data_IF_740716627995
#
_entry.id   IF_740716627995
#
_cell.length_a   1.000
_cell.length_b   1.000
_cell.length_c   1.000
_cell.angle_alpha   90.00
_cell.angle_beta   90.00
_cell.angle_gamma   90.00
#
_symmetry.space_group_name_H-M   'P 1'
#
loop_
_entity.id
_entity.type
_entity.pdbx_description
1 polymer ?
#
# COMPACT_ATOMS: atom_id res chain seq x y z
N UNK A 1 21.79 -3.34 4.47
CA UNK A 1 21.16 -3.19 3.66
C UNK A 1 20.13 -4.24 2.72
N UNK A 2 20.45 -5.72 2.35
CA UNK A 2 19.49 -6.64 2.23
C UNK A 2 18.86 -6.98 2.97
N UNK A 3 20.09 -7.42 3.85
CA UNK A 3 19.43 -8.15 5.69
C UNK A 3 18.13 -7.58 6.31
N UNK A 4 18.39 -6.20 6.01
CA UNK A 4 17.07 -5.08 6.94
C UNK A 4 16.09 -5.25 6.14
N UNK A 5 15.84 -5.31 4.60
CA UNK A 5 14.43 -5.25 3.91
C UNK A 5 13.87 -6.85 3.88
N UNK A 6 15.15 -7.58 4.27
CA UNK A 6 14.25 -9.18 4.28
C UNK A 6 14.04 -9.35 5.55
N UNK A 7 14.14 -8.75 6.54
CA UNK A 7 13.68 -8.85 8.31
C UNK A 7 12.56 -8.48 8.66
N UNK A 8 12.39 -6.90 7.69
CA UNK A 8 11.16 -5.88 7.49
C UNK A 8 9.91 -7.12 7.11
N UNK A 9 10.06 -7.59 5.69
CA UNK A 9 9.21 -8.77 5.22
C UNK A 9 8.31 -10.09 6.02
N UNK A 10 10.02 -10.78 6.65
CA UNK A 10 9.33 -11.73 7.61
C UNK A 10 8.93 -11.33 8.70
N UNK A 11 8.95 -10.09 9.68
CA UNK A 11 8.47 -9.69 10.86
C UNK A 11 6.83 -9.24 10.37
N UNK A 12 6.67 -8.25 9.32
CA UNK A 12 5.67 -7.71 8.97
C UNK A 12 4.79 -8.58 8.17
N UNK A 13 4.74 -9.56 7.34
CA UNK A 13 4.77 -10.61 6.33
C UNK A 13 5.19 -9.83 4.90
N UNK A 14 3.90 -10.54 4.05
CA UNK A 14 4.62 -10.23 2.67
C UNK A 14 3.06 -9.25 2.00
N UNK A 15 3.01 -8.33 1.64
CA UNK A 15 2.37 -8.21 0.49
C UNK A 15 2.66 -8.00 -1.45
N UNK A 16 1.69 -8.17 -2.49
CA UNK A 16 2.20 -8.31 -3.51
C UNK A 16 3.37 -7.15 -3.99
N UNK A 17 3.60 -7.13 -4.89
CA UNK A 17 5.07 -6.18 -5.29
C UNK A 17 6.54 -6.54 -4.44
N UNK A 18 6.13 -6.99 -2.89
CA UNK A 18 7.45 -7.41 -2.22
C UNK A 18 7.44 -6.46 -1.42
N UNK A 19 6.40 -5.75 -0.63
CA UNK A 19 6.18 -4.73 0.04
C UNK A 19 5.59 -5.93 1.69
N UNK A 20 5.37 -4.86 2.75
CA UNK A 20 5.35 -5.84 4.16
C UNK A 20 3.77 -4.88 4.15
N UNK A 21 3.79 -5.78 5.43
CA UNK A 21 1.80 -5.25 5.90
C UNK A 21 2.20 -3.60 6.53
N UNK A 22 1.82 -3.09 6.55
CA UNK A 22 1.96 -1.26 7.02
C UNK A 22 0.54 -0.12 6.06
N UNK A 23 -0.37 -0.48 7.60
CA UNK A 23 -1.50 0.19 7.36
C UNK A 23 -1.58 1.52 8.50
N UNK A 24 -0.28 2.16 7.96
CA UNK A 24 -0.08 3.47 8.89
C UNK A 24 0.54 3.00 10.19
N UNK A 25 0.94 1.39 10.71
CA UNK A 25 1.58 0.56 11.44
C UNK A 25 1.86 -0.47 11.35
N UNK A 26 3.00 -0.62 11.03
CA UNK A 26 3.97 -1.92 10.86
C UNK A 26 4.31 -2.58 12.12
N UNK A 27 3.05 -3.99 12.42
CA UNK A 27 3.00 -4.31 14.18
C UNK A 27 2.86 -6.35 13.59
N UNK A 28 3.46 -6.41 14.52
CA UNK A 28 4.57 -8.17 13.74
C UNK A 28 3.23 -9.07 14.41
N UNK A 29 2.55 -8.59 14.88
CA UNK A 29 1.21 -9.60 15.49
C UNK A 29 0.15 -9.74 14.75
N UNK A 30 0.30 -9.00 13.34
CA UNK A 30 -0.99 -8.65 12.07
C UNK A 30 0.41 -9.80 10.75
N UNK A 31 -0.41 -10.36 10.06
CA UNK A 31 0.52 -10.69 8.66
C UNK A 31 -0.84 -11.30 7.95
N UNK A 32 -1.97 -11.04 8.46
CA UNK A 32 -3.04 -11.57 7.17
C UNK A 32 -3.69 -11.37 6.24
N UNK A 33 -3.81 -11.69 4.92
CA UNK A 33 -4.48 -11.25 3.90
C UNK A 33 -5.28 -10.09 3.53
N UNK A 34 -6.04 -9.60 5.10
CA UNK A 34 -6.50 -8.43 4.99
C UNK A 34 -5.79 -7.59 5.59
N UNK A 35 -4.31 -7.32 5.86
CA UNK A 35 -3.66 -6.38 6.36
C UNK A 35 -3.10 -5.41 4.88
N UNK A 36 -2.95 -4.27 4.49
CA UNK A 36 -3.24 -3.69 3.44
C UNK A 36 -1.39 -3.05 4.10
N UNK A 37 -0.67 -2.48 2.50
CA UNK A 37 0.46 -1.80 2.42
C UNK A 37 -0.22 -0.19 2.04
N UNK A 38 -0.11 0.66 2.55
CA UNK A 38 -0.39 1.76 1.84
C UNK A 38 0.15 2.63 0.69
N UNK A 39 -0.36 3.55 -0.05
CA UNK A 39 0.05 4.19 -0.96
C UNK A 39 1.37 5.14 -0.31
N UNK A 40 1.66 5.67 0.56
CA UNK A 40 2.99 6.42 0.81
C UNK A 40 3.62 4.79 1.14
N UNK A 41 3.59 3.94 2.06
CA UNK A 41 4.81 3.21 2.04
C UNK A 41 4.99 2.31 0.99
N UNK A 42 4.42 2.37 -0.27
CA UNK A 42 4.68 2.28 -1.54
C UNK A 42 5.31 3.02 -1.96
N UNK A 43 5.65 4.02 -2.37
CA UNK A 43 6.34 5.14 -2.58
C UNK A 43 7.62 5.38 -2.29
N UNK A 44 7.38 5.04 -0.46
CA UNK A 44 8.55 5.39 0.28
C UNK A 44 9.41 4.06 0.21
N UNK A 45 9.12 2.86 -0.21
CA UNK A 45 10.02 1.88 -0.67
C UNK A 45 10.58 1.97 -2.18
N UNK A 46 10.06 2.49 -2.60
CA UNK A 46 10.90 2.80 -3.93
C UNK A 46 11.81 4.06 -3.97
N UNK A 47 11.23 5.63 -3.33
CA UNK A 47 11.86 6.26 -2.94
C UNK A 47 13.62 5.43 -1.97
N UNK A 48 13.60 4.61 -1.69
CA UNK A 48 14.14 3.84 -0.75
C UNK A 48 15.19 3.54 -1.49
N UNK A 49 14.93 2.38 -2.14
CA UNK A 49 15.84 1.85 -3.16
C UNK A 49 16.04 2.62 -4.19
N UNK A 50 15.81 3.32 -4.44
CA UNK A 50 16.52 4.24 -5.58
C UNK A 50 17.69 5.39 -4.81
N UNK A 51 17.38 5.60 -3.35
CA UNK A 51 18.83 6.08 -2.51
C UNK A 51 19.59 4.90 -2.24
N UNK A 52 19.23 3.91 -1.91
CA UNK A 52 20.41 2.55 -1.89
C UNK A 52 20.99 2.25 -3.11
N UNK A 53 20.19 2.37 -4.31
CA UNK A 53 21.14 2.11 -5.99
C UNK A 53 21.96 3.67 -5.49
N UNK A 54 21.88 4.86 -5.07
CA UNK A 54 23.08 5.66 -5.47
C UNK A 54 23.51 5.53 -4.98
N UNK A 55 23.48 5.15 -3.57
CA UNK A 55 25.27 5.01 -2.71
C UNK A 55 25.96 4.12 -3.00
N UNK A 56 25.00 2.87 -3.12
CA UNK A 56 25.64 1.31 -3.25
C UNK A 56 26.06 1.32 -4.63
N UNK A 57 25.40 1.82 -6.03
CA UNK A 57 25.66 1.41 -7.25
C UNK A 57 24.93 -0.25 -7.66
N UNK A 58 24.45 -0.77 -6.62
CA UNK A 58 23.49 -2.45 -7.31
C UNK A 58 22.37 -2.55 -7.69
N UNK A 59 22.62 -2.97 -9.20
CA UNK A 59 20.96 -2.68 -9.76
C UNK A 59 20.17 -3.64 -9.00
N UNK A 60 20.67 -4.45 -8.16
CA UNK A 60 19.68 -5.22 -7.55
C UNK A 60 18.53 -4.38 -6.71
N UNK A 61 18.62 -3.07 -6.24
CA UNK A 61 17.56 -2.43 -5.24
C UNK A 61 16.69 -1.86 -6.60
N UNK A 62 17.42 -1.52 -7.97
CA UNK A 62 16.26 -0.62 -9.14
C UNK A 62 15.48 -2.04 -9.44
N UNK A 63 15.82 -3.15 -9.65
CA UNK A 63 15.06 -4.48 -9.85
C UNK A 63 13.94 -4.05 -8.44
N UNK A 64 14.09 -4.43 -7.05
CA UNK A 64 13.16 -3.90 -6.38
C UNK A 64 12.51 -3.04 -6.07
N UNK A 65 12.97 -1.57 -6.66
CA UNK A 65 12.01 -0.10 -7.31
C UNK A 65 11.39 -0.95 -8.34
N UNK A 66 11.58 -1.13 -9.42
CA UNK A 66 10.63 -1.93 -10.49
C UNK A 66 9.68 -2.77 -9.99
N UNK A 67 9.91 -3.61 -9.10
CA UNK A 67 8.95 -4.78 -8.81
C UNK A 67 7.93 -3.33 -8.29
N UNK A 68 7.65 -2.80 -6.81
CA UNK A 68 7.07 -1.73 -6.41
C UNK A 68 6.26 -0.51 -7.44
N UNK A 69 6.85 -0.37 -8.04
CA UNK A 69 6.75 0.47 -9.56
C UNK A 69 5.81 -0.19 -10.47
N UNK A 70 5.72 -1.42 -10.86
CA UNK A 70 5.15 -1.91 -11.85
C UNK A 70 3.76 -2.67 -11.36
N UNK A 71 3.99 -3.22 -10.09
CA UNK A 71 2.43 -3.94 -9.59
C UNK A 71 2.08 -3.41 -8.51
N UNK A 72 3.16 -2.85 -7.49
CA UNK A 72 1.69 -2.38 -6.10
C UNK A 72 1.67 -1.21 -6.20
N UNK A 73 2.24 -0.36 -7.44
CA UNK A 73 2.07 1.49 -7.57
C UNK A 73 0.35 1.38 -8.05
N UNK A 74 0.55 0.97 -9.79
CA UNK A 74 -0.58 0.71 -10.23
C UNK A 74 -1.76 0.04 -9.60
N UNK A 75 -1.59 -0.87 -8.90
CA UNK A 75 -2.90 -1.47 -8.37
C UNK A 75 -3.20 -0.55 -7.08
N UNK A 76 -2.77 0.75 -6.54
CA UNK A 76 -3.19 1.31 -5.65
C UNK A 76 -3.22 2.89 -6.36
N UNK A 77 -3.96 3.00 -7.65
CA UNK A 77 -4.14 4.48 -8.56
C UNK A 77 -4.78 3.85 -9.43
N UNK A 78 -5.85 4.48 -9.54
CA UNK A 78 -6.46 4.34 -11.16
C UNK A 78 -6.17 4.64 -11.89
N UNK A 79 -6.39 4.23 -13.70
CA UNK A 79 -5.83 3.88 -14.28
C UNK A 79 -5.42 5.76 -15.19
N UNK A 80 -5.86 6.36 -14.41
CA UNK A 80 -5.98 8.11 -15.03
C UNK A 80 -5.06 8.87 -14.09
N UNK A 81 -4.69 8.10 -12.90
CA UNK A 81 -3.74 8.77 -12.16
C UNK A 81 -5.04 9.53 -11.37
N UNK A 82 -5.84 10.15 -11.21
CA UNK A 82 -6.52 11.02 -10.34
C UNK A 82 -7.41 10.43 -9.01
N UNK A 83 -6.97 9.30 -8.74
CA UNK A 83 -7.54 8.57 -7.83
C UNK A 83 -6.31 7.74 -7.13
N UNK A 84 -6.59 7.53 -5.98
CA UNK A 84 -5.68 6.62 -5.31
C UNK A 84 -6.45 5.43 -4.18
N UNK A 85 -5.98 4.43 -4.45
CA UNK A 85 -6.51 3.57 -2.89
C UNK A 85 -5.52 3.87 -1.62
N UNK A 86 -5.95 4.44 -1.29
CA UNK A 86 -5.22 4.30 0.29
C UNK A 86 -4.33 3.44 0.79
N UNK A 87 -5.40 2.26 1.37
CA UNK A 87 -4.73 0.92 1.55
C UNK A 87 -4.38 -0.34 0.60
N UNK A 88 -3.46 -1.03 0.18
CA UNK A 88 -4.35 -1.76 -0.39
C UNK A 88 -4.19 -3.21 -0.39
N UNK A 89 -5.12 -4.14 0.25
CA UNK A 89 -4.53 -5.27 0.68
C UNK A 89 -4.32 -6.30 -0.55
N UNK A 90 -4.25 -7.63 -0.26
CA UNK A 90 -3.71 -8.71 -1.38
C UNK A 90 -5.45 -9.37 -1.82
N UNK A 91 -5.93 -9.58 -0.68
CA UNK A 91 -7.59 -9.77 -0.80
C UNK A 91 -9.01 -8.74 -1.38
N UNK A 92 -8.23 -7.51 -1.63
CA UNK A 92 -9.32 -6.79 -1.91
C UNK A 92 -9.14 -7.09 -3.71
N UNK A 93 -9.89 -7.50 -3.96
CA UNK A 93 -10.24 -7.61 -5.63
C UNK A 93 -10.99 -6.63 -6.43
N UNK A 94 -11.70 -5.56 -5.48
CA UNK A 94 -13.06 -4.96 -5.93
C UNK A 94 -12.47 -3.71 -5.24
N UNK A 95 -12.30 -2.57 -6.11
CA UNK A 95 -11.98 -1.10 -5.51
C UNK A 95 -13.17 -0.78 -6.51
N UNK A 96 -14.39 0.16 -5.88
CA UNK A 96 -15.19 0.90 -6.20
C UNK A 96 -16.00 2.09 -5.38
N UNK A 97 -16.79 3.02 -5.54
CA UNK A 97 -16.87 4.15 -4.82
C UNK A 97 -17.58 3.87 -3.64
N UNK A 98 -18.22 2.61 -3.17
CA UNK A 98 -18.82 1.70 -2.24
C UNK A 98 -18.12 2.14 -0.80
N UNK A 99 -18.79 2.43 0.33
CA UNK A 99 -18.18 2.16 1.52
C UNK A 99 -18.07 0.83 1.69
N UNK A 100 -16.59 0.54 2.00
CA UNK A 100 -16.06 -0.75 2.14
C UNK A 100 -15.58 -0.80 3.34
N UNK A 101 -16.24 -0.53 4.63
CA UNK A 101 -16.52 -0.24 5.89
C UNK A 101 -16.17 -1.31 6.38
N UNK A 102 -15.09 -2.11 6.86
CA UNK A 102 -15.48 -3.72 7.96
C UNK A 102 -15.36 -3.73 9.11
N UNK A 103 -16.44 -2.31 9.91
CA UNK A 103 -16.28 -2.61 11.28
C UNK A 103 -15.87 -2.04 11.76
N UNK A 104 -14.19 -1.56 11.74
CA UNK A 104 -13.70 -0.72 12.69
C UNK A 104 -13.87 0.59 12.14
N UNK A 105 -13.48 1.95 12.93
CA UNK A 105 -13.75 2.68 13.08
C UNK A 105 -13.01 3.73 11.81
N UNK A 106 -12.34 3.42 10.84
CA UNK A 106 -11.27 3.46 9.91
C UNK A 106 -12.19 3.89 8.29
N UNK A 107 -12.85 5.29 8.65
CA UNK A 107 -13.54 5.77 7.43
C UNK A 107 -12.38 6.38 6.45
N UNK A 108 -12.05 5.23 5.44
CA UNK A 108 -11.30 5.69 4.31
C UNK A 108 -12.10 5.69 3.20
N UNK A 109 -12.32 7.26 3.03
CA UNK A 109 -12.86 8.08 1.89
C UNK A 109 -12.85 7.02 0.50
N UNK A 110 -13.97 6.91 0.43
CA UNK A 110 -13.88 6.52 -1.32
C UNK A 110 -13.95 8.10 -2.11
N UNK A 111 -12.50 7.94 -3.14
CA UNK A 111 -12.78 8.67 -3.87
C UNK A 111 -12.78 9.20 -5.20
N UNK A 112 -13.81 9.87 -4.53
CA UNK A 112 -14.89 10.95 -5.69
C UNK A 112 -14.49 12.25 -5.62
N UNK A 113 -13.72 12.93 -6.37
CA UNK A 113 -13.52 14.50 -5.58
C UNK A 113 -15.02 15.56 -6.18
N UNK A 114 -15.94 15.29 -6.66
CA UNK A 114 -16.70 15.78 -7.21
C UNK A 114 -18.48 15.95 -6.90
N UNK A 115 -18.59 14.86 -5.54
CA UNK A 115 -19.71 14.33 -5.01
C UNK A 115 -19.71 14.82 -3.53
N UNK A 116 -19.99 15.90 -2.86
CA UNK A 116 -20.29 15.77 -1.34
C UNK A 116 -20.76 14.83 -0.95
N UNK A 117 -20.58 14.15 0.01
CA UNK A 117 -21.78 13.19 1.05
C UNK A 117 -23.14 14.17 1.26
N UNK A 118 -24.42 13.57 1.30
CA UNK A 118 -25.34 13.66 2.56
C UNK A 118 -24.82 13.51 3.46
N UNK A 119 -25.25 14.59 4.63
CA UNK A 119 -24.93 13.91 6.10
C UNK A 119 -25.45 12.55 6.42
N UNK A 120 -24.79 11.99 6.84
CA UNK A 120 -25.74 10.74 7.43
C UNK A 120 -25.33 9.29 7.16
N UNK A 121 -24.42 9.14 6.33
CA UNK A 121 -23.89 7.42 5.82
C UNK A 121 -22.87 7.29 7.29
N UNK A 122 -22.50 7.00 8.28
CA UNK A 122 -21.91 6.68 9.44
C UNK A 122 -21.71 4.99 9.31
N UNK A 123 -20.82 3.91 8.62
CA UNK A 123 -21.04 2.84 9.27
C UNK A 123 -22.68 2.32 10.15
N UNK A 124 -22.99 1.75 9.96
CA UNK A 124 -24.31 1.26 10.83
C UNK A 124 -23.29 0.43 12.06
#
# INVERSE_FOLDING_TARGET
TYRDLKEIGELYGQVPGGLWCGDENSSPAYTDPRQSIETCGIVELMRSCEALLEITGDAAWADRCEEAAFNSLPASLMPDLKALRYMTSPNMAQSDRSNKCSGTNSTIPALSPWKRRPSGQWCN
#
